data_IF_493983558626
#
_entry.id   IF_493983558626
#
_cell.length_a   1.000
_cell.length_b   1.000
_cell.length_c   1.000
_cell.angle_alpha   90.00
_cell.angle_beta   90.00
_cell.angle_gamma   90.00
#
_symmetry.space_group_name_H-M   'P 1'
#
loop_
_entity.id
_entity.type
_entity.pdbx_description
1 polymer ?
#
# COMPACT_ATOMS: atom_id res chain seq x y z
N UNK A 1 -22.19 -2.41 9.35
CA UNK A 1 -21.00 -1.66 9.78
C UNK A 1 -20.95 -0.18 10.21
N UNK A 2 -20.47 0.09 11.15
CA UNK A 2 -20.83 1.41 12.46
C UNK A 2 -20.08 2.66 11.42
N UNK A 3 -20.79 3.91 11.29
CA UNK A 3 -20.71 5.12 11.01
C UNK A 3 -20.94 6.25 12.29
N UNK A 4 -20.05 6.79 12.24
CA UNK A 4 -19.76 8.06 13.20
C UNK A 4 -19.30 8.95 12.54
N UNK A 5 -20.38 10.23 12.71
CA UNK A 5 -20.60 11.65 12.23
C UNK A 5 -19.11 12.26 13.28
N UNK A 6 -18.52 12.90 12.58
CA UNK A 6 -17.38 13.81 13.14
C UNK A 6 -17.87 15.24 13.21
N UNK A 7 -18.19 15.74 12.27
CA UNK A 7 -19.04 16.94 12.33
C UNK A 7 -19.71 17.61 11.57
N UNK A 8 -20.58 18.66 11.40
CA UNK A 8 -21.21 19.22 10.52
C UNK A 8 -21.00 19.30 9.27
N UNK A 9 -19.82 18.84 8.87
CA UNK A 9 -19.25 18.79 7.09
C UNK A 9 -19.12 17.29 6.43
N UNK A 10 -19.99 16.63 7.27
CA UNK A 10 -20.12 15.39 6.57
C UNK A 10 -18.87 14.39 7.25
N UNK A 11 -18.14 14.99 7.76
CA UNK A 11 -16.32 14.03 7.89
C UNK A 11 -17.20 12.74 8.93
N UNK A 12 -16.60 11.44 8.96
CA UNK A 12 -16.87 10.45 9.39
C UNK A 12 -15.68 9.44 9.49
N UNK A 13 -16.10 8.49 10.59
CA UNK A 13 -15.24 7.39 10.85
C UNK A 13 -16.42 6.29 10.42
N UNK A 14 -15.78 5.77 9.81
CA UNK A 14 -16.44 4.15 9.22
C UNK A 14 -15.91 2.81 9.65
N UNK A 15 -16.33 1.93 10.39
CA UNK A 15 -16.32 0.74 11.07
C UNK A 15 -15.96 0.92 12.37
N UNK A 16 -14.44 1.21 13.04
CA UNK A 16 -13.94 0.53 14.37
C UNK A 16 -13.40 2.46 14.47
N UNK A 17 -13.28 2.62 15.53
CA UNK A 17 -12.42 4.30 16.15
C UNK A 17 -10.75 2.78 16.18
N UNK A 18 -10.39 3.89 15.77
CA UNK A 18 -8.20 3.04 15.74
C UNK A 18 -7.96 3.58 17.66
N UNK A 19 -7.17 2.54 17.98
CA UNK A 19 -6.56 3.08 19.14
C UNK A 19 -5.42 4.55 18.56
N UNK A 20 -5.49 5.30 19.05
CA UNK A 20 -4.23 6.67 18.46
C UNK A 20 -3.46 6.77 20.09
N UNK A 21 -2.12 6.49 19.19
CA UNK A 21 -1.08 7.28 20.33
C UNK A 21 -0.07 8.03 19.81
N UNK A 22 -0.22 9.13 19.95
CA UNK A 22 0.98 10.38 19.52
C UNK A 22 0.49 10.63 18.05
N UNK A 23 -0.70 10.45 17.73
CA UNK A 23 -1.16 10.66 16.25
C UNK A 23 -2.06 11.87 16.40
N UNK A 24 -2.25 12.49 14.90
CA UNK A 24 -3.26 13.29 15.00
C UNK A 24 -4.17 12.94 13.54
N UNK A 25 -5.35 13.44 13.51
CA UNK A 25 -6.16 13.28 12.43
C UNK A 25 -6.98 14.43 12.15
N UNK A 26 -6.82 15.37 11.02
CA UNK A 26 -6.92 16.69 10.66
C UNK A 26 -8.25 16.52 9.58
N UNK A 27 -9.48 16.79 9.14
CA UNK A 27 -10.02 17.17 8.87
C UNK A 27 -10.62 18.67 8.19
N UNK A 28 -9.83 19.28 7.05
CA UNK A 28 -9.78 20.32 6.74
C UNK A 28 -11.07 20.55 5.50
N UNK A 29 -11.74 19.79 4.94
CA UNK A 29 -13.15 19.57 3.89
C UNK A 29 -13.99 19.28 4.38
N UNK A 30 -14.72 18.30 3.33
CA UNK A 30 -15.85 17.70 3.23
C UNK A 30 -16.28 16.55 3.20
N UNK A 31 -16.94 15.99 3.32
CA UNK A 31 -17.57 14.83 3.30
C UNK A 31 -16.20 13.53 3.06
N UNK A 32 -15.21 13.88 4.13
CA UNK A 32 -14.04 12.09 3.67
C UNK A 32 -14.41 11.68 4.78
N UNK A 33 -13.56 10.12 4.53
CA UNK A 33 -13.84 9.42 5.43
C UNK A 33 -12.75 8.39 5.68
N UNK A 34 -12.43 8.77 7.24
CA UNK A 34 -11.97 7.74 8.01
C UNK A 34 -12.57 5.94 8.31
N UNK A 35 -11.74 4.87 7.32
CA UNK A 35 -12.31 3.62 7.29
C UNK A 35 -11.36 2.87 8.42
N UNK A 36 -11.43 2.34 9.40
CA UNK A 36 -10.53 1.74 10.12
C UNK A 36 -11.57 0.44 10.13
N UNK A 37 -10.75 -0.68 9.71
CA UNK A 37 -10.95 -2.43 10.37
C UNK A 37 -10.89 -2.15 12.13
N UNK A 38 -11.35 -3.52 12.56
CA UNK A 38 -10.98 -4.29 13.53
C UNK A 38 -9.80 -3.58 14.05
N UNK A 39 -9.30 -3.48 15.32
CA UNK A 39 -8.11 -3.27 15.74
C UNK A 39 -6.76 -2.68 14.97
N UNK A 40 -7.42 -1.76 14.72
CA UNK A 40 -6.49 -0.49 13.83
C UNK A 40 -5.94 0.61 15.25
N UNK A 41 -4.34 0.25 14.93
CA UNK A 41 -3.43 1.07 15.76
C UNK A 41 -2.81 2.15 15.29
N UNK A 42 -2.99 3.91 15.57
CA UNK A 42 -2.28 4.43 14.58
C UNK A 42 -1.10 4.84 15.60
N UNK A 43 0.15 5.14 15.63
CA UNK A 43 1.54 5.20 16.58
C UNK A 43 2.04 6.35 15.72
N UNK A 44 2.50 7.43 16.11
CA UNK A 44 3.27 8.66 15.52
C UNK A 44 2.64 8.98 14.66
N UNK A 45 1.33 8.88 14.05
CA UNK A 45 0.89 8.84 12.74
C UNK A 45 0.21 10.35 12.43
N UNK A 46 -0.18 11.06 11.10
CA UNK A 46 -0.51 12.27 10.63
C UNK A 46 -1.53 11.81 9.46
N UNK A 47 -2.96 12.23 9.79
CA UNK A 47 -3.61 11.95 8.79
C UNK A 47 -4.58 13.12 8.47
N UNK A 48 -3.91 13.73 7.29
CA UNK A 48 -4.20 15.03 6.72
C UNK A 48 -5.67 15.05 5.45
N UNK A 49 -6.68 15.17 5.78
CA UNK A 49 -7.95 15.53 4.69
C UNK A 49 -7.83 16.67 4.57
N UNK A 50 -7.00 17.65 3.23
CA UNK A 50 -6.55 19.04 3.17
C UNK A 50 -7.89 19.33 2.46
N UNK A 51 -8.66 18.31 1.18
CA UNK A 51 -9.88 18.50 0.38
C UNK A 51 -10.91 17.79 0.65
N UNK A 52 -11.78 17.57 0.09
CA UNK A 52 -13.25 16.81 0.03
C UNK A 52 -13.85 15.46 -0.48
N UNK A 53 -14.51 15.25 -0.22
CA UNK A 53 -14.57 13.94 -1.06
C UNK A 53 -13.90 12.34 -0.63
N UNK A 54 -12.96 12.40 0.49
CA UNK A 54 -11.47 11.48 0.30
C UNK A 54 -11.57 10.40 1.06
N UNK A 55 -11.04 9.66 0.78
CA UNK A 55 -10.96 8.00 1.65
C UNK A 55 -9.79 8.03 2.06
N UNK A 56 -9.29 7.88 3.32
CA UNK A 56 -8.31 7.11 3.81
C UNK A 56 -8.77 5.40 4.49
N UNK A 57 -8.37 4.79 4.43
CA UNK A 57 -8.91 3.24 4.21
C UNK A 57 -7.19 2.57 4.88
N UNK A 58 -7.81 2.16 6.39
CA UNK A 58 -6.53 1.41 7.22
C UNK A 58 -7.68 0.07 7.25
N UNK A 59 -6.81 -0.91 6.77
CA UNK A 59 -6.86 -2.42 7.46
C UNK A 59 -6.28 -2.56 9.05
N UNK A 60 -6.70 -3.94 9.50
CA UNK A 60 -5.93 -3.85 10.75
C UNK A 60 -4.93 -3.95 10.92
N UNK A 61 -4.25 -3.83 12.00
CA UNK A 61 -3.10 -3.84 12.27
C UNK A 61 -2.33 -2.52 13.24
N UNK A 62 -1.22 -1.75 13.28
CA UNK A 62 -0.51 -0.92 13.70
C UNK A 62 0.19 -0.20 12.41
N UNK A 63 -0.60 1.14 12.02
CA UNK A 63 0.09 2.05 11.45
C UNK A 63 0.79 3.23 11.96
N UNK A 64 2.17 3.32 11.31
CA UNK A 64 2.97 4.48 11.75
C UNK A 64 3.15 5.70 10.71
N UNK A 65 1.95 6.22 9.60
CA UNK A 65 1.77 6.88 8.37
C UNK A 65 1.73 8.33 8.84
N UNK A 66 2.24 8.88 7.30
CA UNK A 66 2.17 10.69 7.30
C UNK A 66 1.25 10.72 5.89
N UNK A 67 -0.26 10.98 5.81
CA UNK A 67 -0.68 11.05 5.05
C UNK A 67 -1.41 12.00 4.55
N UNK A 68 -1.00 12.53 3.41
CA UNK A 68 -1.97 14.10 2.97
C UNK A 68 -2.52 13.61 2.08
N UNK A 69 -3.86 14.23 1.87
CA UNK A 69 -4.91 13.34 1.14
C UNK A 69 -6.02 14.69 0.36
N UNK A 70 -5.75 14.97 -0.75
CA UNK A 70 -6.92 16.10 -1.75
C UNK A 70 -7.51 15.54 -2.68
N UNK A 71 -8.72 16.34 -2.70
CA UNK A 71 -10.02 16.47 -3.19
C UNK A 71 -9.93 14.69 -3.82
N UNK A 72 -11.15 14.17 -3.92
CA UNK A 72 -11.79 13.07 -4.40
C UNK A 72 -10.35 11.45 -4.32
N UNK A 73 -9.84 11.99 -3.87
CA UNK A 73 -8.18 10.97 -3.57
C UNK A 73 -8.72 9.73 -2.71
N UNK A 74 -8.01 8.44 -2.85
CA UNK A 74 -7.76 7.55 -1.81
C UNK A 74 -6.91 7.19 -1.34
N UNK A 75 -6.72 6.84 -0.17
CA UNK A 75 -5.17 6.24 0.35
C UNK A 75 -5.69 4.73 0.98
N UNK A 76 -5.49 3.93 0.47
CA UNK A 76 -5.61 2.73 1.33
C UNK A 76 -4.17 1.92 1.50
N UNK A 77 -4.28 1.54 3.00
CA UNK A 77 -3.12 0.61 3.75
C UNK A 77 -3.98 -0.34 3.89
N UNK A 78 -3.91 -2.05 3.34
CA UNK A 78 -4.31 -3.02 3.66
C UNK A 78 -3.93 -3.26 4.98
N UNK A 79 -4.15 -5.15 5.50
CA UNK A 79 -3.83 -5.46 6.51
C UNK A 79 -2.69 -5.72 6.90
N UNK A 80 -2.02 -6.21 8.20
CA UNK A 80 -0.68 -7.00 8.52
C UNK A 80 0.84 -6.68 7.69
N UNK A 81 0.60 -4.88 7.89
CA UNK A 81 2.04 -4.30 7.64
C UNK A 81 2.17 -4.46 8.55
N UNK A 82 4.04 -4.79 8.22
CA UNK A 82 5.39 -4.57 9.01
C UNK A 82 6.30 -3.46 9.18
N UNK A 83 5.97 -2.72 9.56
CA UNK A 83 6.65 -1.35 9.57
C UNK A 83 8.11 -2.07 10.82
N UNK A 84 9.03 -1.12 9.95
CA UNK A 84 10.17 -0.91 10.91
C UNK A 84 9.58 0.22 11.55
N UNK A 85 9.19 0.67 12.72
CA UNK A 85 9.28 1.82 13.81
C UNK A 85 9.30 3.02 12.91
N UNK A 86 9.22 3.63 11.39
CA UNK A 86 9.58 4.89 10.92
C UNK A 86 7.98 4.79 9.87
N UNK A 87 8.21 6.21 9.77
CA UNK A 87 6.37 7.26 9.31
C UNK A 87 7.34 6.88 7.78
N UNK A 88 5.88 6.09 7.06
CA UNK A 88 5.72 5.96 5.85
C UNK A 88 4.78 7.11 5.15
N UNK A 89 5.32 7.75 4.23
CA UNK A 89 4.84 8.99 4.07
C UNK A 89 3.88 8.68 2.42
N UNK A 90 2.93 9.46 2.57
CA UNK A 90 1.99 9.91 1.06
C UNK A 90 1.61 11.24 0.87
N UNK A 91 1.89 11.92 -0.26
CA UNK A 91 0.91 12.67 -1.04
C UNK A 91 0.20 12.36 -2.16
N UNK A 92 -1.04 12.34 -1.70
CA UNK A 92 -2.38 12.05 -2.87
C UNK A 92 -3.47 12.97 -3.16
N UNK A 93 -3.05 13.40 -4.07
CA UNK A 93 -3.56 14.41 -4.95
C UNK A 93 -4.05 13.92 -6.53
N UNK A 94 -4.62 15.74 -7.36
CA UNK A 94 -4.97 15.09 -7.83
C UNK A 94 -6.58 14.40 -8.71
N UNK A 95 -7.11 13.95 -7.84
CA UNK A 95 -8.45 13.15 -8.14
C UNK A 95 -7.93 11.95 -7.73
N UNK A 96 -6.41 11.55 -7.64
CA UNK A 96 -5.52 9.86 -7.96
C UNK A 96 -5.76 9.14 -6.25
N UNK A 97 -5.00 7.82 -6.86
CA UNK A 97 -5.03 6.95 -5.87
C UNK A 97 -3.57 6.69 -5.52
N UNK A 98 -3.44 6.26 -4.06
CA UNK A 98 -2.45 5.23 -3.47
C UNK A 98 -2.93 3.83 -2.69
N UNK A 99 -2.72 3.02 -3.33
CA UNK A 99 -3.14 1.76 -2.69
C UNK A 99 -2.24 1.03 -2.62
N UNK A 100 -2.23 0.03 -1.33
CA UNK A 100 -1.40 -0.91 -0.69
C UNK A 100 -1.84 -2.10 -0.25
N UNK A 101 -1.25 -3.37 -0.65
CA UNK A 101 -2.42 -4.36 -0.89
C UNK A 101 -1.67 -4.83 0.76
N UNK A 102 -2.64 -6.43 1.26
CA UNK A 102 -1.74 -6.69 2.60
C UNK A 102 -1.04 -7.50 2.25
N UNK A 103 -0.13 -7.55 3.75
CA UNK A 103 1.14 -7.83 4.27
C UNK A 103 2.14 -7.74 3.67
N UNK A 104 2.37 -6.59 3.26
CA UNK A 104 3.91 -5.45 2.76
C UNK A 104 4.64 -5.69 3.98
N UNK A 105 5.93 -5.34 3.66
CA UNK A 105 6.93 -5.47 4.15
C UNK A 105 7.32 -4.20 3.91
N UNK A 106 7.81 -2.98 5.24
CA UNK A 106 7.77 -1.22 4.39
C UNK A 106 9.06 -1.38 5.41
N UNK A 107 10.10 -1.00 4.37
CA UNK A 107 11.25 -0.32 5.26
C UNK A 107 11.26 0.79 5.57
N UNK A 108 12.61 1.62 6.34
CA UNK A 108 13.14 2.66 6.55
C UNK A 108 12.57 3.64 5.62
N UNK A 109 12.44 5.09 5.62
CA UNK A 109 12.41 6.09 4.77
C UNK A 109 11.51 6.56 3.65
N UNK A 110 10.36 5.49 3.40
CA UNK A 110 9.96 5.08 2.30
C UNK A 110 8.93 6.36 2.47
N UNK A 111 8.78 6.67 0.76
CA UNK A 111 8.22 8.09 0.44
C UNK A 111 6.99 7.69 -0.78
N UNK A 112 5.65 7.57 -0.97
CA UNK A 112 4.51 7.24 -2.15
C UNK A 112 4.19 8.69 -2.32
N UNK A 113 4.36 8.92 -3.80
CA UNK A 113 3.34 9.82 -4.63
C UNK A 113 3.10 10.06 -5.63
N UNK A 114 1.82 10.22 -5.62
CA UNK A 114 1.16 10.06 -7.02
C UNK A 114 0.94 11.57 -8.13
N UNK A 115 1.62 12.46 -7.70
CA UNK A 115 1.17 13.54 -7.89
C UNK A 115 2.93 14.66 -8.06
N UNK A 116 2.90 15.45 -8.96
CA UNK A 116 4.04 16.72 -8.81
C UNK A 116 3.30 17.89 -8.15
N UNK A 117 4.65 18.62 -7.54
CA UNK A 117 3.63 19.64 -7.09
C UNK A 117 3.32 20.67 -7.56
N UNK A 118 4.32 20.70 -9.42
CA UNK A 118 4.34 22.35 -9.97
C UNK A 118 4.12 21.66 -11.60
N UNK A 119 3.61 22.58 -12.20
CA UNK A 119 2.72 22.34 -13.44
C UNK A 119 4.02 22.41 -14.28
N UNK A 120 4.04 21.05 -15.80
CA UNK A 120 5.24 21.27 -16.42
C UNK A 120 4.44 21.07 -17.69
N UNK A 121 4.83 22.03 -18.44
CA UNK A 121 4.28 22.08 -20.00
C UNK A 121 5.38 21.72 -21.07
N UNK A 122 4.81 21.35 -22.28
CA UNK A 122 5.58 21.25 -23.14
C UNK A 122 5.72 22.48 -24.10
N UNK A 123 7.00 22.74 -24.20
CA UNK A 123 7.14 24.38 -24.56
C UNK A 123 6.84 24.44 -26.44
N UNK A 124 6.62 23.87 -27.23
CA UNK A 124 5.76 24.13 -28.35
C UNK A 124 4.67 24.04 -28.45
N UNK A 125 3.69 22.74 -27.84
CA UNK A 125 1.76 22.86 -27.78
C UNK A 125 1.34 23.38 -26.42
N UNK A 126 2.08 24.12 -25.39
CA UNK A 126 1.42 23.91 -24.47
C UNK A 126 0.94 23.21 -23.40
N UNK A 127 0.72 22.15 -23.99
CA UNK A 127 0.01 20.98 -23.10
C UNK A 127 0.80 20.64 -22.03
N UNK A 128 0.02 20.30 -20.81
CA UNK A 128 0.76 19.60 -20.07
C UNK A 128 1.02 18.53 -19.79
N UNK A 129 2.21 18.12 -19.52
CA UNK A 129 3.08 16.59 -19.40
C UNK A 129 2.79 16.12 -17.83
N UNK A 130 2.75 16.55 -16.99
CA UNK A 130 3.01 15.92 -15.72
C UNK A 130 1.80 15.54 -15.12
N UNK A 131 0.19 15.34 -15.59
CA UNK A 131 -0.72 14.79 -14.75
C UNK A 131 0.09 13.72 -13.92
N UNK A 132 -1.22 14.19 -12.80
CA UNK A 132 -1.06 12.83 -11.76
C UNK A 132 -1.66 11.36 -12.10
N UNK A 133 -0.88 10.61 -11.31
CA UNK A 133 -1.22 8.97 -11.97
C UNK A 133 -1.56 8.42 -10.58
N UNK A 134 -2.51 7.33 -10.39
CA UNK A 134 -2.32 6.46 -9.38
C UNK A 134 -0.63 5.72 -8.79
N UNK A 135 -1.13 4.98 -7.94
CA UNK A 135 0.00 4.25 -7.13
C UNK A 135 -0.39 3.07 -6.57
N UNK A 136 0.02 1.78 -7.47
CA UNK A 136 -0.73 0.73 -6.81
C UNK A 136 0.23 -0.18 -6.63
N UNK A 137 -0.04 -0.92 -5.44
CA UNK A 137 0.82 -1.94 -4.79
C UNK A 137 0.10 -3.07 -4.50
N UNK A 138 0.39 -4.15 -4.46
CA UNK A 138 -0.41 -5.49 -4.86
C UNK A 138 -0.19 -5.74 -3.09
N UNK A 139 -0.42 -7.20 -3.02
CA UNK A 139 0.06 -7.60 -1.88
C UNK A 139 0.83 -8.30 -1.43
N UNK A 140 1.68 -8.53 -0.29
CA UNK A 140 2.83 -8.84 -0.34
C UNK A 140 4.29 -9.15 -0.92
N UNK A 141 3.87 -7.38 -0.77
CA UNK A 141 5.14 -6.56 -1.12
C UNK A 141 6.36 -6.16 -0.36
N UNK A 142 7.64 -6.26 -0.61
CA UNK A 142 8.55 -6.12 0.16
C UNK A 142 9.21 -4.95 -0.17
N UNK A 143 8.87 -4.12 0.21
CA UNK A 143 9.96 -2.34 0.10
C UNK A 143 11.34 -2.08 0.64
N UNK A 144 12.02 -2.26 0.53
CA UNK A 144 13.45 -1.65 0.99
C UNK A 144 13.43 -0.67 1.86
N UNK A 145 14.70 -0.42 2.37
CA UNK A 145 14.60 0.98 2.46
C UNK A 145 15.20 2.22 1.70
N UNK A 146 14.78 3.78 1.91
CA UNK A 146 14.75 4.72 1.06
C UNK A 146 14.14 4.41 0.04
N UNK A 147 13.33 4.24 -0.54
CA UNK A 147 12.54 3.42 -1.63
C UNK A 147 11.44 4.69 -1.62
N UNK A 148 11.35 5.44 -2.96
CA UNK A 148 10.84 6.37 -3.64
C UNK A 148 9.52 5.80 -4.62
N UNK A 149 8.54 5.97 -4.64
CA UNK A 149 7.26 5.45 -5.31
C UNK A 149 6.43 6.46 -5.84
N UNK A 150 6.76 6.32 -6.78
CA UNK A 150 6.22 7.78 -7.79
C UNK A 150 5.19 7.47 -9.18
N UNK A 151 4.64 8.63 -9.02
CA UNK A 151 3.05 8.41 -10.17
C UNK A 151 3.28 7.50 -11.40
N UNK A 152 2.22 6.65 -11.46
CA UNK A 152 2.06 5.97 -12.84
C UNK A 152 2.72 4.47 -12.41
N UNK A 153 2.81 4.06 -11.43
CA UNK A 153 3.27 3.19 -10.84
C UNK A 153 2.80 1.64 -10.40
N UNK A 154 2.73 1.10 -10.80
CA UNK A 154 2.09 -0.33 -10.37
C UNK A 154 2.80 -1.38 -10.14
N UNK A 155 2.62 -2.19 -8.86
CA UNK A 155 3.46 -3.26 -8.51
C UNK A 155 2.57 -4.20 -8.21
N UNK A 156 2.93 -5.64 -9.07
CA UNK A 156 2.10 -6.97 -8.33
C UNK A 156 2.57 -7.43 -7.12
N UNK A 157 1.65 -8.62 -6.48
CA UNK A 157 1.59 -8.95 -5.18
C UNK A 157 3.20 -9.83 -5.51
N UNK A 158 3.88 -10.15 -4.18
CA UNK A 158 5.17 -10.67 -4.08
C UNK A 158 6.66 -10.17 -4.60
N UNK A 159 6.24 -9.16 -5.00
CA UNK A 159 7.33 -8.49 -5.86
C UNK A 159 8.51 -7.70 -4.38
N UNK A 160 9.36 -7.34 -4.81
CA UNK A 160 10.49 -6.75 -3.94
C UNK A 160 11.27 -5.57 -4.52
N UNK A 161 10.94 -4.55 -3.90
CA UNK A 161 12.30 -3.53 -3.90
C UNK A 161 13.49 -3.22 -3.57
N UNK A 162 14.31 -3.20 -4.01
CA UNK A 162 15.70 -3.31 -3.25
C UNK A 162 16.00 -1.71 -2.75
N UNK A 163 16.27 -2.11 -1.53
CA UNK A 163 16.77 -0.16 -1.38
C UNK A 163 17.08 0.63 -1.73
N UNK A 164 16.76 2.11 -1.93
CA UNK A 164 17.16 3.23 -2.66
C UNK A 164 16.91 3.42 -3.82
N UNK A 165 16.05 2.92 -3.97
CA UNK A 165 15.35 2.71 -5.38
C UNK A 165 14.21 3.80 -5.81
N UNK A 166 14.47 4.16 -6.89
CA UNK A 166 13.27 5.33 -7.53
C UNK A 166 12.40 4.60 -8.66
N UNK A 167 11.25 4.41 -8.38
CA UNK A 167 10.35 3.84 -9.33
C UNK A 167 8.96 5.08 -9.60
N UNK A 168 9.34 5.21 -11.33
CA UNK A 168 8.50 6.19 -11.60
C UNK A 168 7.90 5.73 -12.81
N UNK A 169 6.75 5.34 -13.20
CA UNK A 169 5.73 5.02 -14.34
C UNK A 169 6.40 3.62 -14.77
N UNK A 170 6.57 2.70 -13.94
CA UNK A 170 6.31 1.26 -13.95
C UNK A 170 5.61 0.19 -14.04
N UNK A 171 5.34 -0.82 -14.85
CA UNK A 171 4.82 -1.73 -14.14
C UNK A 171 5.69 -3.09 -13.92
N UNK A 172 5.42 -3.33 -12.65
CA UNK A 172 6.25 -3.93 -11.65
C UNK A 172 5.39 -5.60 -12.03
N UNK A 173 6.25 -6.91 -12.51
CA UNK A 173 5.41 -7.93 -12.52
C UNK A 173 5.56 -8.57 -11.41
N UNK A 174 4.38 -9.35 -10.83
CA UNK A 174 4.72 -10.61 -9.89
C UNK A 174 6.11 -11.34 -9.67
N UNK A 175 6.49 -11.45 -8.08
CA UNK A 175 7.15 -12.41 -7.99
C UNK A 175 8.50 -12.02 -8.59
N UNK A 176 9.21 -11.05 -8.82
CA UNK A 176 10.17 -10.00 -9.77
C UNK A 176 10.61 -9.47 -8.22
N UNK A 177 12.18 -8.98 -8.18
CA UNK A 177 13.24 -8.55 -7.60
C UNK A 177 13.69 -7.13 -8.40
N UNK A 178 13.08 -5.70 -7.96
CA UNK A 178 13.31 -4.04 -9.06
C UNK A 178 14.49 -3.70 -8.19
N UNK A 179 15.34 -2.87 -8.93
CA UNK A 179 16.24 -2.30 -7.77
C UNK A 179 16.81 -0.97 -8.80
N UNK A 180 18.07 -0.23 -7.53
CA UNK A 180 17.89 1.07 -8.55
C UNK A 180 17.64 2.58 -8.94
N UNK A 181 18.31 3.67 -9.17
CA UNK A 181 17.48 4.78 -9.72
C UNK A 181 18.06 5.07 -11.60
N UNK A 182 17.42 5.24 -12.33
CA UNK A 182 15.85 4.47 -12.15
C UNK A 182 15.70 2.85 -11.80
N UNK A 183 14.76 2.85 -11.07
CA UNK A 183 14.52 1.56 -11.19
C UNK A 183 14.55 0.39 -12.23
N UNK A 184 15.42 -0.88 -12.65
CA UNK A 184 15.06 -1.90 -13.05
C UNK A 184 14.87 -3.36 -12.45
N UNK A 185 14.53 -4.13 -13.38
CA UNK A 185 14.36 -5.78 -13.10
C UNK A 185 15.39 -6.41 -12.89
N UNK A 186 15.83 -6.95 -11.71
CA UNK A 186 17.34 -7.81 -11.13
C UNK A 186 16.97 -9.06 -11.15
N UNK A 187 15.91 -9.24 -10.81
CA UNK A 187 15.00 -10.98 -11.10
C UNK A 187 13.97 -11.34 -11.13
N UNK A 188 13.80 -12.48 -11.82
CA UNK A 188 12.15 -12.58 -12.36
C UNK A 188 12.02 -14.30 -11.10
N UNK A 189 10.81 -15.03 -11.52
CA UNK A 189 10.34 -15.99 -10.39
C UNK A 189 11.34 -16.48 -9.24
N UNK A 190 11.03 -15.35 -8.12
CA UNK A 190 11.42 -15.43 -7.00
C UNK A 190 9.85 -15.47 -5.79
N UNK A 191 10.40 -16.14 -4.92
CA UNK A 191 9.52 -15.20 -3.81
C UNK A 191 10.19 -14.78 -2.27
N UNK A 192 9.80 -14.45 -1.18
CA UNK A 192 10.44 -14.40 -0.42
C UNK A 192 9.61 -14.69 0.85
N UNK A 193 10.27 -14.70 1.86
CA UNK A 193 9.58 -14.97 3.29
C UNK A 193 9.51 -14.18 4.66
N UNK A 194 8.85 -13.36 5.15
CA UNK A 194 8.74 -12.50 6.51
C UNK A 194 10.01 -12.77 7.44
N UNK A 195 10.22 -14.10 7.19
CA UNK A 195 11.40 -14.09 8.73
C UNK A 195 12.56 -13.45 9.16
N UNK A 196 12.70 -12.86 9.80
CA UNK A 196 13.92 -11.94 10.41
C UNK A 196 15.41 -12.75 10.46
N UNK A 197 16.37 -12.98 9.43
CA UNK A 197 17.32 -13.51 9.52
C UNK A 197 18.69 -12.82 10.81
N UNK A 198 18.32 -11.76 11.89
CA UNK A 198 19.64 -11.67 12.26
C UNK A 198 19.35 -12.02 13.88
N UNK A 199 18.65 -12.83 14.54
CA UNK A 199 18.93 -13.75 15.48
C UNK A 199 19.05 -15.56 14.94
N UNK A 200 19.57 -15.52 13.53
CA UNK A 200 19.63 -17.30 13.27
C UNK A 200 21.68 -17.71 13.86
N UNK A 201 20.97 -18.79 14.06
CA UNK A 201 22.00 -19.48 14.31
C UNK A 201 22.89 -19.93 13.46
N UNK A 202 23.95 -20.88 13.41
CA UNK A 202 24.91 -21.16 12.53
C UNK A 202 23.80 -22.96 11.59
N UNK A 203 23.23 -22.70 12.22
CA UNK A 203 22.83 -24.48 11.81
C UNK A 203 21.18 -23.76 10.94
N UNK A 204 20.09 -22.90 11.82
CA UNK A 204 19.45 -21.97 10.56
C UNK A 204 19.26 -21.21 9.70
N UNK A 205 21.08 -20.57 9.70
CA UNK A 205 21.64 -20.03 8.14
C UNK A 205 21.70 -21.20 7.18
N UNK A 206 22.53 -22.43 7.46
CA UNK A 206 22.55 -23.34 6.98
C UNK A 206 21.31 -24.47 5.97
N UNK A 207 20.27 -24.19 7.10
CA UNK A 207 18.81 -24.97 6.73
C UNK A 207 18.19 -23.94 6.08
N UNK A 208 18.54 -22.64 6.21
CA UNK A 208 17.78 -21.83 5.28
C UNK A 208 18.04 -21.47 3.74
N UNK A 209 19.24 -22.17 3.52
CA UNK A 209 19.49 -22.53 1.58
C UNK A 209 18.78 -23.02 0.95
N UNK A 210 17.61 -24.20 1.75
CA UNK A 210 16.45 -24.50 1.03
C UNK A 210 15.17 -24.11 2.00
N UNK A 211 14.38 -23.77 1.10
CA UNK A 211 13.40 -23.28 1.95
C UNK A 211 12.45 -24.80 2.55
N UNK A 212 12.43 -25.78 1.62
CA UNK A 212 11.43 -26.49 2.43
C UNK A 212 12.16 -27.34 3.53
N UNK A 213 13.55 -27.45 3.17
CA UNK A 213 14.51 -26.94 4.39
C UNK A 213 14.53 -26.47 5.98
N UNK A 214 14.34 -25.41 5.64
CA UNK A 214 14.11 -24.87 6.72
C UNK A 214 12.84 -24.65 7.33
N UNK A 215 11.64 -24.62 6.52
CA UNK A 215 10.53 -24.58 6.96
C UNK A 215 10.06 -25.91 8.08
N UNK A 216 10.55 -27.44 7.66
CA UNK A 216 10.33 -28.35 8.35
C UNK A 216 11.16 -28.45 9.50
N UNK A 217 12.36 -27.90 9.52
CA UNK A 217 13.50 -27.98 10.78
C UNK A 217 12.77 -26.67 12.04
N UNK A 218 12.50 -25.93 11.43
CA UNK A 218 12.11 -24.42 12.42
C UNK A 218 10.52 -23.64 12.65
N UNK A 219 9.77 -24.58 12.10
CA UNK A 219 8.26 -23.91 11.65
C UNK A 219 7.47 -25.37 12.27
N UNK A 220 7.00 -25.40 13.82
CA UNK A 220 5.70 -26.12 13.86
C UNK A 220 4.35 -26.03 13.34
N UNK A 221 3.97 -24.99 13.03
CA UNK A 221 2.54 -24.25 12.16
C UNK A 221 2.99 -23.30 10.61
N UNK A 222 3.10 -24.96 9.92
CA UNK A 222 3.10 -24.57 8.55
C UNK A 222 1.36 -23.91 7.40
N UNK A 223 0.90 -24.15 8.41
CA UNK A 223 -0.52 -24.22 7.55
C UNK A 223 -1.36 -22.85 7.06
N UNK A 224 -0.93 -21.23 7.75
CA UNK A 224 -1.48 -20.24 6.93
C UNK A 224 -0.99 -19.39 6.34
N UNK A 225 0.27 -19.23 6.07
CA UNK A 225 1.45 -18.51 5.61
C UNK A 225 1.92 -18.83 4.29
N UNK A 226 1.29 -19.65 3.26
CA UNK A 226 1.75 -19.99 1.95
C UNK A 226 1.62 -18.70 1.15
N UNK A 227 1.92 -17.52 1.50
CA UNK A 227 2.00 -16.59 0.04
C UNK A 227 2.87 -17.04 -1.00
N UNK A 228 3.46 -18.16 -0.98
CA UNK A 228 5.14 -18.30 -1.42
C UNK A 228 5.06 -18.12 -3.42
N UNK A 229 3.84 -19.01 -3.20
CA UNK A 229 3.80 -20.32 -5.06
C UNK A 229 2.46 -19.52 -5.39
N UNK A 230 1.68 -19.31 -4.78
CA UNK A 230 0.14 -19.52 -5.63
C UNK A 230 -0.30 -17.88 -5.95
N UNK A 231 0.07 -17.58 -7.08
CA UNK A 231 -0.53 -16.76 -8.06
C UNK A 231 -1.65 -17.84 -8.77
N UNK A 232 -2.92 -17.20 -7.94
CA UNK A 232 -4.26 -18.25 -8.80
C UNK A 232 -4.47 -17.39 -9.78
N UNK A 233 -4.09 -17.50 -11.12
CA UNK A 233 -4.49 -16.50 -12.42
C UNK A 233 -6.90 -16.59 -12.72
N UNK A 234 -6.90 -17.49 -11.71
CA UNK A 234 -8.40 -17.31 -11.77
C UNK A 234 -8.95 -16.39 -11.13
N UNK A 235 -8.53 -15.69 -9.89
CA UNK A 235 -8.80 -15.33 -9.35
C UNK A 235 -8.08 -13.49 -8.86
N UNK A 236 -7.47 -13.48 -9.86
CA UNK A 236 -6.84 -12.17 -10.02
C UNK A 236 -7.44 -10.61 -10.14
N UNK A 237 -6.95 -9.78 -9.89
CA UNK A 237 -7.50 -8.40 -9.80
C UNK A 237 -6.71 -7.61 -10.21
N UNK A 238 -7.06 -6.54 -11.20
CA UNK A 238 -6.58 -5.76 -12.54
C UNK A 238 -6.46 -4.92 -11.70
N UNK A 239 -4.97 -3.67 -11.98
CA UNK A 239 -5.33 -2.65 -11.50
C UNK A 239 -6.46 -1.61 -12.30
N UNK A 240 -6.56 -1.46 -13.38
CA UNK A 240 -7.38 -0.98 -14.21
C UNK A 240 -9.10 -0.86 -13.70
N UNK A 241 -9.51 -2.46 -13.08
CA UNK A 241 -10.32 -2.45 -12.50
C UNK A 241 -10.58 -1.87 -11.06
N UNK A 242 -9.86 -1.83 -10.07
CA UNK A 242 -9.39 -0.55 -8.91
C UNK A 242 -9.74 0.90 -9.10
N UNK A 243 -8.55 1.44 -10.41
CA UNK A 243 -8.95 2.79 -10.94
C UNK A 243 -9.97 3.13 -11.49
N UNK A 244 -10.89 2.21 -11.82
CA UNK A 244 -12.39 2.87 -12.73
C UNK A 244 -13.09 2.79 -10.98
N UNK A 245 -12.92 1.61 -10.44
CA UNK A 245 -13.97 1.89 -9.46
C UNK A 245 -13.97 3.16 -7.92
N UNK A 246 -12.58 3.48 -8.31
CA UNK A 246 -12.12 4.40 -7.25
C UNK A 246 -12.00 6.04 -7.89
N UNK A 247 -12.30 6.10 -8.85
CA UNK A 247 -12.29 7.57 -9.65
C UNK A 247 -13.33 7.78 -10.06
N UNK A 248 -14.65 7.28 -9.36
CA UNK A 248 -15.95 7.70 -9.43
C UNK A 248 -16.61 7.87 -8.34
N UNK A 249 -17.54 8.20 -7.91
CA UNK A 249 -18.28 8.05 -6.62
C UNK A 249 -17.61 8.98 -5.48
N UNK A 250 -18.94 8.66 -4.09
CA UNK A 250 -18.88 9.45 -2.78
C UNK A 250 -17.56 8.91 -2.52
N UNK A 251 -17.03 9.08 -1.33
CA UNK A 251 -16.36 8.53 0.03
C UNK A 251 -16.43 7.43 0.24
N UNK A 252 -18.38 7.65 0.80
CA UNK A 252 -18.66 6.11 1.01
C UNK A 252 -18.99 5.22 0.02
N UNK A 253 -19.14 5.28 -1.37
CA UNK A 253 -18.95 4.19 -2.50
C UNK A 253 -17.98 3.79 -2.22
N UNK A 254 -16.52 4.04 -2.89
CA UNK A 254 -15.20 4.33 -2.85
C UNK A 254 -15.02 3.26 -1.31
N UNK A 255 -15.33 3.68 -0.21
CA UNK A 255 -15.50 3.11 1.44
C UNK A 255 -16.14 1.33 1.00
N UNK A 256 -17.65 1.63 0.53
CA UNK A 256 -17.96 0.03 0.33
C UNK A 256 -17.25 -0.62 -0.22
N UNK A 257 -16.82 0.19 -1.51
CA UNK A 257 -16.26 -0.95 -2.91
C UNK A 257 -14.83 -1.36 -2.29
N UNK A 258 -14.34 -0.97 -1.24
CA UNK A 258 -12.64 -1.22 -0.60
C UNK A 258 -13.26 -2.35 0.51
N UNK A 259 -14.24 -2.50 1.76
CA UNK A 259 -14.81 -2.88 2.13
C UNK A 259 -15.08 -4.74 1.95
N UNK A 260 -15.64 -4.61 0.81
CA UNK A 260 -16.08 -5.60 -0.16
C UNK A 260 -14.84 -6.84 -1.19
N UNK A 261 -13.83 -5.49 -1.20
CA UNK A 261 -12.80 -6.44 -2.32
C UNK A 261 -12.02 -6.59 -0.96
N UNK A 262 -11.73 -6.20 0.60
CA UNK A 262 -11.16 -6.56 1.68
C UNK A 262 -11.72 -8.18 1.51
N UNK A 263 -13.05 -8.14 1.85
CA UNK A 263 -13.88 -9.38 2.38
C UNK A 263 -13.32 -10.54 1.75
N UNK A 264 -12.88 -10.55 0.92
CA UNK A 264 -12.39 -11.86 0.06
C UNK A 264 -10.88 -11.89 0.51
N UNK A 265 -10.89 -12.85 1.05
CA UNK A 265 -9.55 -13.50 2.18
C UNK A 265 -8.58 -14.42 1.06
N UNK A 266 -8.59 -14.05 -0.12
CA UNK A 266 -7.19 -14.00 -1.29
C UNK A 266 -5.85 -13.76 -0.74
N UNK A 267 -4.80 -14.02 -1.24
CA UNK A 267 -3.33 -13.76 -1.15
C UNK A 267 -2.85 -13.44 -2.64
N UNK A 268 -2.19 -12.32 -2.70
CA UNK A 268 -1.34 -12.19 -4.02
C UNK A 268 -2.28 -12.23 -5.50
N UNK A 269 -3.50 -11.20 -4.95
CA UNK A 269 -4.63 -10.58 -5.80
C UNK A 269 -3.90 -10.09 -6.79
N UNK A 270 -3.14 -8.55 -6.81
CA UNK A 270 -3.21 -8.22 -7.69
C UNK A 270 -2.19 -8.04 -9.16
N UNK A 271 -2.60 -7.56 -10.39
CA UNK A 271 -1.46 -8.18 -11.48
C UNK A 271 -2.09 -7.12 -12.37
N UNK A 272 -0.99 -6.69 -13.62
CA UNK A 272 -1.22 -5.51 -14.54
C UNK A 272 -1.64 -6.56 -15.75
N UNK A 273 -2.28 -6.21 -16.61
CA UNK A 273 -2.43 -7.12 -17.83
C UNK A 273 -0.73 -6.68 -18.85
#
# INVERSE_FOLDING_TARGET
>A
MNIFNLDNNGNKIVGHFPKVIDSNINFKGENNILYCDENVKLNKSYLNFNGCNSLIYLGAGKHTVDISLWDDSVCHCGRRFFFCDNLLKFVVSEHKHCFIGDSCIISFDVFIRNSDAHLIYNCNDGNRMNPGKSVYIGDHVWIGQNVRILKDTQIDSGSILGAGSVVSGKKIPHNTIWAGNPSRQIKQGIFWDKTCVHDFTEEMSESSMNYNKFISENREDCHDDYWIYKYDKNQVIEWDYIESALSNGTALEKCNFLIELNAAKQKNRFVHK
#
